data_IF_933808813199
#
_entry.id   IF_933808813199
#
_cell.length_a   1.000
_cell.length_b   1.000
_cell.length_c   1.000
_cell.angle_alpha   90.00
_cell.angle_beta   90.00
_cell.angle_gamma   90.00
#
_symmetry.space_group_name_H-M   'P 1'
#
loop_
_entity.id
_entity.type
_entity.pdbx_description
1 polymer ?
#
# COMPACT_ATOMS: atom_id res chain seq x y z
N UNK A 1 -30.91 -2.46 40.48
CA UNK A 1 -30.34 -1.11 39.54
C UNK A 1 -28.86 -0.36 39.17
N UNK A 2 -28.09 -1.61 39.76
CA UNK A 2 -26.59 -1.64 39.28
C UNK A 2 -26.31 -2.01 38.52
N UNK A 3 -27.24 -3.13 37.77
CA UNK A 3 -26.72 -3.70 36.49
C UNK A 3 -27.25 -3.12 35.57
N UNK A 4 -27.90 -2.14 35.43
CA UNK A 4 -28.96 -1.67 34.23
C UNK A 4 -27.81 0.01 33.91
N UNK A 5 -27.10 0.41 34.72
CA UNK A 5 -26.32 1.47 34.84
C UNK A 5 -25.01 0.74 33.49
N UNK A 6 -24.88 -0.45 33.69
CA UNK A 6 -23.33 -0.86 33.04
C UNK A 6 -23.63 -1.48 31.84
N UNK A 7 -24.97 -1.84 31.30
CA UNK A 7 -25.49 -1.38 29.99
C UNK A 7 -25.29 -0.84 29.16
N UNK A 8 -25.76 0.96 29.78
CA UNK A 8 -25.79 1.56 29.05
C UNK A 8 -24.60 2.28 28.70
N UNK A 9 -23.04 1.84 29.25
CA UNK A 9 -21.93 2.51 29.32
C UNK A 9 -21.04 0.98 28.11
N UNK A 10 -21.44 -0.16 27.98
CA UNK A 10 -21.22 -0.80 26.43
C UNK A 10 -21.57 -0.47 25.34
N UNK A 11 -22.97 0.47 25.49
CA UNK A 11 -23.79 1.05 24.36
C UNK A 11 -23.09 1.75 23.56
N UNK A 12 -22.02 2.71 24.40
CA UNK A 12 -22.29 4.17 23.80
C UNK A 12 -20.55 3.99 22.79
N UNK A 13 -19.81 2.99 22.73
CA UNK A 13 -18.20 3.17 22.19
C UNK A 13 -18.18 2.47 20.99
N UNK A 14 -18.97 2.11 20.26
CA UNK A 14 -18.92 1.46 18.85
C UNK A 14 -19.34 2.43 17.81
N UNK A 15 -19.69 3.38 17.94
CA UNK A 15 -19.95 4.00 16.60
C UNK A 15 -18.45 5.64 16.44
N UNK A 16 -17.74 4.94 16.68
CA UNK A 16 -15.92 5.41 15.55
C UNK A 16 -16.41 4.93 13.95
N UNK A 17 -16.78 5.92 13.18
CA UNK A 17 -17.20 5.90 12.04
C UNK A 17 -16.04 5.86 11.16
N UNK A 18 -14.92 5.17 11.20
CA UNK A 18 -13.99 5.55 10.45
C UNK A 18 -14.25 6.03 8.84
N UNK A 19 -14.27 7.61 8.86
CA UNK A 19 -14.25 8.57 8.03
C UNK A 19 -12.95 7.69 7.07
N UNK A 20 -13.77 7.55 6.19
CA UNK A 20 -12.68 6.92 4.94
C UNK A 20 -12.04 8.37 4.63
N UNK A 21 -10.93 8.45 4.68
CA UNK A 21 -9.95 9.48 4.34
C UNK A 21 -9.94 9.29 2.55
N UNK A 22 -10.05 10.47 2.04
CA UNK A 22 -10.58 10.53 0.22
C UNK A 22 -8.50 10.50 0.33
N UNK A 23 -8.38 9.73 -0.39
CA UNK A 23 -6.78 9.88 -1.08
C UNK A 23 -6.37 11.07 -1.14
N UNK A 24 -5.41 11.72 -0.26
CA UNK A 24 -5.05 13.42 -0.25
C UNK A 24 -3.91 13.40 -1.50
N UNK A 25 -4.63 13.71 -2.30
CA UNK A 25 -4.17 14.52 -3.82
C UNK A 25 -2.68 14.43 -3.33
N UNK A 26 -1.59 13.88 -4.11
CA UNK A 26 -0.39 14.08 -3.93
C UNK A 26 -0.02 15.84 -4.49
N UNK A 27 0.75 16.42 -4.10
CA UNK A 27 1.00 18.08 -4.24
C UNK A 27 1.83 17.95 -5.86
N UNK A 28 1.49 18.91 -6.52
CA UNK A 28 1.52 18.82 -8.26
C UNK A 28 2.96 18.72 -8.44
N UNK A 29 3.99 19.09 -7.00
CA UNK A 29 5.19 18.93 -7.00
C UNK A 29 6.22 18.14 -7.17
N UNK A 30 5.56 16.72 -6.46
CA UNK A 30 5.83 15.70 -5.83
C UNK A 30 6.28 14.56 -7.17
N UNK A 31 7.87 14.24 -7.01
CA UNK A 31 8.46 13.61 -7.71
C UNK A 31 7.60 12.19 -7.67
N UNK A 32 6.90 12.00 -6.85
CA UNK A 32 6.00 10.48 -6.69
C UNK A 32 4.55 10.49 -7.62
N UNK A 33 4.46 11.47 -8.53
CA UNK A 33 3.15 11.93 -9.09
C UNK A 33 3.35 11.37 -10.44
N UNK A 34 3.32 9.71 -10.78
CA UNK A 34 3.76 9.09 -11.64
C UNK A 34 2.38 9.55 -12.38
N UNK A 35 2.67 9.07 -13.62
CA UNK A 35 1.39 10.13 -15.06
C UNK A 35 0.52 8.71 -14.95
N UNK A 36 -0.45 8.38 -15.38
CA UNK A 36 -1.05 7.23 -15.62
C UNK A 36 -0.57 6.32 -16.68
N UNK A 37 0.07 5.25 -15.68
CA UNK A 37 0.84 3.85 -16.34
C UNK A 37 -0.21 2.75 -16.42
N UNK A 38 0.14 1.99 -17.04
CA UNK A 38 -0.56 0.58 -17.30
C UNK A 38 0.46 -0.18 -17.54
N UNK A 39 0.43 -1.07 -16.77
CA UNK A 39 1.52 -2.38 -16.74
C UNK A 39 0.84 -3.86 -16.44
N UNK A 40 1.35 -4.46 -17.06
CA UNK A 40 1.25 -5.97 -16.93
C UNK A 40 2.32 -6.77 -16.01
N UNK A 41 1.66 -7.98 -15.25
CA UNK A 41 2.49 -8.44 -14.37
C UNK A 41 2.69 -9.95 -14.76
N UNK A 42 4.07 -10.71 -14.89
CA UNK A 42 4.45 -12.17 -15.06
C UNK A 42 3.60 -12.95 -15.46
N UNK A 43 1.87 -12.78 -14.83
CA UNK A 43 0.63 -13.94 -15.13
C UNK A 43 -0.41 -13.22 -16.31
N UNK A 44 1.12 -12.18 -16.79
CA UNK A 44 -0.37 -11.64 -17.78
C UNK A 44 -1.40 -10.95 -17.17
N UNK A 45 -1.52 -10.39 -16.07
CA UNK A 45 -2.85 -10.05 -15.62
C UNK A 45 -2.29 -7.99 -15.75
N UNK A 46 -3.43 -7.44 -16.19
CA UNK A 46 -3.10 -5.86 -16.31
C UNK A 46 -3.64 -5.15 -15.14
N UNK A 47 -2.94 -3.57 -14.38
CA UNK A 47 -3.23 -2.97 -13.63
C UNK A 47 -2.54 -1.71 -14.05
N UNK A 48 -3.14 -0.77 -13.42
CA UNK A 48 -2.66 0.55 -13.11
C UNK A 48 -2.21 0.82 -12.07
N UNK A 49 -0.55 1.91 -12.21
CA UNK A 49 0.24 1.76 -11.04
C UNK A 49 -0.37 2.66 -10.12
N UNK A 50 -1.22 3.29 -9.86
CA UNK A 50 -1.92 3.88 -9.08
C UNK A 50 -2.93 3.10 -8.55
N UNK A 51 -3.51 1.48 -8.90
CA UNK A 51 -4.10 0.57 -8.38
C UNK A 51 -3.28 0.58 -7.09
N UNK A 52 -2.12 0.61 -7.15
CA UNK A 52 -1.04 0.04 -5.69
C UNK A 52 -1.26 1.18 -4.64
N UNK A 53 -1.66 2.09 -4.86
CA UNK A 53 -1.93 3.38 -3.65
C UNK A 53 -2.23 2.26 -2.46
N UNK A 54 -1.98 3.45 -0.94
CA UNK A 54 -2.75 2.96 -0.41
C UNK A 54 -1.60 2.12 0.68
N UNK A 55 -0.38 1.21 0.13
CA UNK A 55 0.53 0.98 1.03
C UNK A 55 1.82 1.53 0.63
N UNK A 56 2.52 1.27 1.60
CA UNK A 56 4.25 1.21 1.08
C UNK A 56 4.22 0.23 0.57
N UNK A 57 4.76 0.75 -0.67
CA UNK A 57 5.68 -0.45 -1.70
C UNK A 57 7.47 -0.10 -2.06
N UNK A 58 7.76 -1.30 -2.54
CA UNK A 58 9.11 -1.81 -2.64
C UNK A 58 9.18 -1.79 -4.29
N UNK A 59 9.94 -0.75 -4.83
CA UNK A 59 9.88 -1.16 -6.47
C UNK A 59 11.41 -1.04 -6.53
N UNK A 60 12.07 -1.69 -7.64
CA UNK A 60 13.29 -2.26 -7.98
C UNK A 60 12.84 -2.12 -9.57
N UNK A 61 14.55 -1.18 -9.96
CA UNK A 61 14.32 -1.73 -11.97
C UNK A 61 15.05 -2.36 -12.19
N UNK A 62 15.07 -3.44 -12.72
CA UNK A 62 16.21 -4.24 -13.19
C UNK A 62 16.19 -5.03 -14.77
N UNK A 63 17.40 -5.47 -15.12
CA UNK A 63 17.38 -5.93 -16.54
C UNK A 63 17.74 -7.64 -16.45
N UNK A 64 16.73 -8.29 -16.64
CA UNK A 64 16.78 -9.76 -16.70
C UNK A 64 18.12 -10.04 -17.21
N UNK A 65 19.17 -9.62 -18.23
CA UNK A 65 20.38 -9.80 -18.65
C UNK A 65 21.50 -9.67 -17.54
N UNK A 66 20.97 -8.69 -16.62
CA UNK A 66 22.04 -8.26 -16.03
C UNK A 66 22.92 -9.37 -14.95
N UNK A 67 23.67 -9.48 -15.09
CA UNK A 67 23.97 -10.97 -14.45
C UNK A 67 25.26 -10.78 -12.77
N UNK A 68 24.92 -9.69 -12.89
CA UNK A 68 26.03 -8.98 -11.84
C UNK A 68 25.36 -8.31 -10.59
N UNK A 69 24.80 -6.98 -10.57
CA UNK A 69 24.40 -5.98 -9.79
C UNK A 69 22.95 -6.50 -9.42
N UNK A 70 22.18 -6.81 -10.15
CA UNK A 70 20.93 -7.10 -10.52
C UNK A 70 20.31 -8.51 -9.50
N UNK A 71 20.99 -9.46 -9.71
CA UNK A 71 20.77 -10.23 -8.65
C UNK A 71 20.76 -10.42 -7.14
N UNK A 72 22.27 -9.36 -6.94
CA UNK A 72 22.16 -8.82 -5.44
C UNK A 72 20.82 -7.63 -4.86
N UNK A 73 20.87 -6.95 -5.64
CA UNK A 73 19.42 -6.06 -5.82
C UNK A 73 18.07 -6.80 -5.36
N UNK A 74 17.65 -7.99 -6.32
CA UNK A 74 16.54 -8.51 -6.02
C UNK A 74 16.63 -9.30 -4.91
N UNK A 75 17.82 -9.77 -4.39
CA UNK A 75 18.13 -10.93 -2.63
C UNK A 75 17.49 -9.79 -1.50
N UNK A 76 18.16 -8.32 -1.98
CA UNK A 76 18.04 -7.31 -1.04
C UNK A 76 16.52 -7.19 -0.66
N UNK A 77 16.11 -7.36 -2.00
CA UNK A 77 14.54 -6.52 -2.24
C UNK A 77 13.63 -7.67 -1.23
N UNK A 78 13.46 -9.22 -1.42
CA UNK A 78 13.21 -9.49 -1.19
C UNK A 78 13.53 -10.42 0.34
N UNK A 79 14.58 -9.85 0.57
CA UNK A 79 15.30 -9.74 2.29
C UNK A 79 14.31 -8.75 3.30
N UNK A 80 13.86 -7.79 2.56
CA UNK A 80 12.67 -7.18 2.91
C UNK A 80 11.31 -7.31 2.88
N UNK A 81 10.81 -8.02 2.30
CA UNK A 81 9.44 -8.88 2.48
C UNK A 81 9.36 -9.74 2.99
N UNK A 82 10.65 -10.38 3.70
CA UNK A 82 10.38 -11.43 4.71
C UNK A 82 10.28 -10.61 6.53
N UNK A 83 10.26 -9.61 6.42
CA UNK A 83 10.67 -8.63 7.99
C UNK A 83 8.99 -8.12 7.70
#
# INVERSE_FOLDING_TARGET
MILLLCGALLGACTLVAAAASEPSSLPATSIYRIPPLTLMNQDGQTFTFASLAGKPRLLGMFYASCQMACPVEIETLKQVEHQ
#
